data_IF_735843126121
#
_entry.id   IF_735843126121
#
_cell.length_a   1.000
_cell.length_b   1.000
_cell.length_c   1.000
_cell.angle_alpha   90.00
_cell.angle_beta   90.00
_cell.angle_gamma   90.00
#
_symmetry.space_group_name_H-M   'P 1'
#
loop_
_entity.id
_entity.type
_entity.pdbx_description
1 polymer ?
#
# COMPACT_ATOMS: atom_id res chain seq x y z
N UNK A 1 -14.53 0.10 5.56
CA UNK A 1 -12.71 0.00 5.91
C UNK A 1 -12.87 -1.72 6.56
N UNK A 2 -13.06 -1.82 7.81
CA UNK A 2 -12.44 -2.73 8.57
C UNK A 2 -11.92 -4.10 8.05
N UNK A 3 -13.04 -5.25 7.24
CA UNK A 3 -12.80 -6.11 6.28
C UNK A 3 -11.29 -5.97 5.63
N UNK A 4 -11.16 -4.80 5.07
CA UNK A 4 -10.75 -4.45 3.77
C UNK A 4 -8.99 -4.62 4.41
N UNK A 5 -8.98 -3.94 5.48
CA UNK A 5 -7.71 -3.41 6.81
C UNK A 5 -7.61 -5.15 7.22
N UNK A 6 -7.74 -5.81 7.19
CA UNK A 6 -7.43 -7.44 8.00
C UNK A 6 -7.40 -7.96 6.62
N UNK A 7 -7.54 -7.79 5.26
CA UNK A 7 -7.41 -8.83 4.47
C UNK A 7 -5.70 -7.88 3.94
N UNK A 8 -5.50 -6.72 3.96
CA UNK A 8 -4.43 -6.22 3.54
C UNK A 8 -3.61 -6.61 4.75
N UNK A 9 -3.45 -6.83 5.82
CA UNK A 9 -2.42 -6.61 6.48
C UNK A 9 -2.03 -8.51 6.70
N UNK A 10 -3.00 -9.30 6.46
CA UNK A 10 -2.58 -10.64 6.21
C UNK A 10 -2.07 -10.35 4.51
N UNK A 11 -2.08 -9.85 3.48
CA UNK A 11 -1.76 -9.94 2.05
C UNK A 11 -0.70 -9.45 2.54
N UNK A 12 0.11 -8.77 2.66
CA UNK A 12 1.06 -7.60 3.13
C UNK A 12 1.88 -8.13 3.99
N UNK A 13 1.90 -8.82 5.08
CA UNK A 13 3.16 -10.00 6.39
C UNK A 13 2.97 -10.74 5.68
N UNK A 14 2.02 -12.03 4.92
CA UNK A 14 2.02 -13.23 4.87
C UNK A 14 2.79 -13.51 3.72
N UNK A 15 1.85 -13.28 2.76
CA UNK A 15 1.78 -13.18 1.44
C UNK A 15 2.56 -12.34 0.13
N UNK A 16 3.01 -10.86 1.40
CA UNK A 16 4.15 -9.55 0.53
C UNK A 16 3.40 -9.26 -0.80
N UNK A 17 1.99 -9.27 -0.92
CA UNK A 17 1.43 -9.49 -2.14
C UNK A 17 1.17 -7.72 -2.21
N UNK A 18 1.90 -6.94 -2.37
CA UNK A 18 2.14 -5.21 -1.94
C UNK A 18 1.27 -4.79 -3.50
N UNK A 19 1.18 -5.08 -4.66
CA UNK A 19 -0.20 -4.87 -5.25
C UNK A 19 -1.31 -4.76 -5.30
N UNK A 20 -1.85 -5.96 -4.87
CA UNK A 20 -3.12 -6.19 -3.88
C UNK A 20 -3.42 -6.01 -3.15
N UNK A 21 -2.45 -5.78 -1.96
CA UNK A 21 -2.68 -4.89 -1.09
C UNK A 21 -3.31 -3.16 -1.31
N UNK A 22 -2.86 -2.77 -2.56
CA UNK A 22 -2.94 -1.53 -3.04
C UNK A 22 -4.62 -1.63 -3.46
N UNK A 23 -4.62 -2.56 -3.96
CA UNK A 23 -6.07 -2.62 -5.03
C UNK A 23 -7.34 -3.12 -3.91
N UNK A 24 -6.91 -3.41 -2.59
CA UNK A 24 -8.12 -3.49 -1.45
C UNK A 24 -8.17 -2.62 -0.85
N UNK A 25 -7.34 -1.72 -0.46
CA UNK A 25 -7.61 -0.14 0.40
C UNK A 25 -7.60 0.59 -0.67
N UNK A 26 -7.96 0.76 -1.68
CA UNK A 26 -7.90 1.63 -2.82
C UNK A 26 -9.37 1.58 -3.24
N UNK A 27 -10.11 0.51 -3.22
CA UNK A 27 -11.28 -0.42 -3.61
C UNK A 27 -12.42 -0.01 -2.24
N UNK A 28 -11.55 0.00 -1.60
CA UNK A 28 -12.53 -0.21 0.31
C UNK A 28 -12.76 1.58 0.40
N UNK A 29 -11.46 2.33 0.42
CA UNK A 29 -11.52 3.57 0.11
C UNK A 29 -12.45 4.80 -0.85
N UNK A 30 -12.41 4.48 -1.86
CA UNK A 30 -13.39 4.46 -3.08
C UNK A 30 -14.35 4.43 -2.71
N UNK A 31 -15.01 3.33 -2.26
CA UNK A 31 -16.30 3.12 -1.61
C UNK A 31 -17.12 3.82 -0.90
N UNK A 32 -16.12 4.24 -0.13
CA UNK A 32 -16.56 5.13 1.60
C UNK A 32 -17.10 6.25 1.33
N UNK A 33 -18.59 6.98 1.68
CA UNK A 33 -19.43 8.12 1.15
C UNK A 33 -18.71 9.67 1.42
N UNK A 34 -17.66 9.50 1.85
CA UNK A 34 -16.64 10.81 2.38
C UNK A 34 -15.19 10.66 1.99
N UNK A 35 -14.47 9.96 1.30
CA UNK A 35 -13.65 9.70 1.13
C UNK A 35 -12.76 10.50 1.01
N UNK A 36 -11.36 11.31 1.28
CA UNK A 36 -10.30 11.82 0.88
C UNK A 36 -9.01 11.66 0.58
N UNK A 37 -8.13 12.82 -0.03
CA UNK A 37 -7.03 12.07 0.20
C UNK A 37 -6.01 12.31 0.69
N UNK A 38 -6.67 13.01 2.09
CA UNK A 38 -6.15 13.14 3.48
C UNK A 38 -6.01 12.05 4.54
N UNK A 39 -7.01 11.00 4.09
CA UNK A 39 -7.54 9.90 4.74
C UNK A 39 -6.56 9.32 5.02
N UNK A 40 -6.19 9.08 6.28
CA UNK A 40 -5.14 7.98 7.04
C UNK A 40 -4.74 6.57 5.89
N UNK A 41 -5.90 6.01 5.47
CA UNK A 41 -5.71 4.87 5.16
C UNK A 41 -5.13 5.11 3.75
N UNK A 42 -4.78 6.23 3.22
CA UNK A 42 -4.28 6.66 1.61
C UNK A 42 -2.86 6.07 2.52
N UNK A 43 -2.60 6.91 3.29
CA UNK A 43 -1.09 6.55 3.87
C UNK A 43 -0.45 4.70 3.60
N UNK A 44 -1.25 3.83 4.07
CA UNK A 44 -1.27 2.63 3.43
C UNK A 44 -1.18 2.35 2.82
N UNK A 45 -1.88 2.32 1.07
CA UNK A 45 -2.11 2.38 -0.01
C UNK A 45 -0.84 2.66 -0.44
N UNK A 46 0.06 4.26 -0.20
CA UNK A 46 1.24 4.88 -0.54
C UNK A 46 2.33 4.11 -0.23
N UNK A 47 2.15 3.48 1.22
CA UNK A 47 3.37 2.42 1.76
C UNK A 47 3.39 1.03 1.00
N UNK A 48 2.19 0.57 0.45
CA UNK A 48 2.37 -0.79 -0.03
C UNK A 48 2.82 -0.70 -2.12
N UNK A 49 2.09 0.56 -2.22
CA UNK A 49 2.78 1.00 -3.90
C UNK A 49 4.52 1.51 -3.41
N UNK A 50 5.15 1.96 -2.52
CA UNK A 50 6.38 2.24 -2.38
C UNK A 50 7.02 0.53 -2.12
N UNK A 51 6.47 -0.08 -1.31
CA UNK A 51 7.27 -1.40 -1.48
C UNK A 51 6.71 -2.44 -2.92
N UNK A 52 5.92 -2.49 -3.51
CA UNK A 52 5.99 -2.62 -4.78
C UNK A 52 7.13 -2.03 -6.01
N UNK A 53 6.68 -0.72 -5.45
CA UNK A 53 8.25 0.03 -6.55
C UNK A 53 9.51 -0.48 -6.26
N UNK A 54 10.22 -0.41 -4.89
CA UNK A 54 11.15 -0.74 -4.41
C UNK A 54 11.68 -1.92 -4.56
N UNK A 55 10.84 -3.22 -4.04
CA UNK A 55 10.81 -4.68 -4.84
C UNK A 55 11.22 -4.60 -6.03
N UNK A 56 10.78 -4.00 -7.12
CA UNK A 56 11.62 -3.83 -8.49
C UNK A 56 12.01 -2.68 -9.09
N UNK A 57 13.52 -2.82 -7.84
CA UNK A 57 14.31 -1.57 -7.90
C UNK A 57 14.24 -0.03 -8.97
N UNK A 58 12.22 0.36 -8.28
CA UNK A 58 12.26 1.08 -8.94
C UNK A 58 12.17 2.22 -7.56
N UNK A 59 13.60 2.76 -7.33
CA UNK A 59 13.82 3.58 -6.44
C UNK A 59 13.44 4.75 -6.12
N UNK A 60 13.19 5.29 -7.79
CA UNK A 60 12.31 6.95 -7.45
C UNK A 60 11.17 6.72 -7.16
N UNK A 61 10.05 5.90 -7.60
CA UNK A 61 9.12 5.44 -7.60
C UNK A 61 8.20 4.99 -6.03
N UNK A 62 9.08 4.23 -5.74
CA UNK A 62 9.23 4.21 -4.03
C UNK A 62 9.76 5.42 -3.23
N UNK A 63 10.71 6.02 -3.61
CA UNK A 63 11.21 7.58 -2.35
C UNK A 63 9.98 8.08 -2.91
N UNK A 64 9.16 8.82 -3.88
CA UNK A 64 8.48 9.19 -4.03
C UNK A 64 6.96 8.64 -3.32
N UNK A 65 6.69 7.46 -3.11
CA UNK A 65 5.49 6.89 -2.42
C UNK A 65 5.25 7.25 -0.87
N UNK A 66 6.40 6.84 -0.49
CA UNK A 66 7.19 6.50 1.09
C UNK A 66 6.80 7.96 1.64
N UNK A 67 7.38 9.11 0.79
CA UNK A 67 7.55 10.68 1.34
C UNK A 67 5.96 11.15 1.52
N UNK A 68 5.66 10.56 0.44
CA UNK A 68 3.73 11.38 0.18
C UNK A 68 3.26 10.19 1.18
N UNK A 69 2.99 8.83 1.28
CA UNK A 69 2.72 8.20 2.79
C UNK A 69 3.58 9.21 4.16
N UNK A 70 4.38 9.21 4.51
CA UNK A 70 5.02 10.15 5.46
C UNK A 70 3.82 11.13 5.80
N UNK A 71 3.80 11.95 4.52
CA UNK A 71 3.11 13.26 4.62
C UNK A 71 1.71 13.39 5.08
N UNK A 72 0.94 12.39 4.16
CA UNK A 72 -0.62 11.90 4.58
C UNK A 72 -0.79 11.45 6.34
N UNK A 73 0.09 10.29 6.82
CA UNK A 73 -0.40 9.97 7.85
C UNK A 73 0.55 11.15 8.94
N UNK A 74 1.05 11.77 8.75
CA UNK A 74 1.35 13.03 9.58
C UNK A 74 0.46 14.43 9.57
N UNK A 75 -0.57 14.57 8.52
CA UNK A 75 -1.32 15.00 8.47
C UNK A 75 -2.97 14.49 8.97
N UNK A 76 -3.35 13.07 8.91
CA UNK A 76 -4.63 12.89 8.65
C UNK A 76 -5.37 12.96 10.25
N UNK A 77 -6.64 13.18 10.21
CA UNK A 77 -7.20 13.41 11.55
C UNK A 77 -8.02 11.66 12.25
N UNK A 78 -8.10 10.50 11.02
CA UNK A 78 -8.63 9.85 11.55
C UNK A 78 -6.96 8.64 11.58
N UNK A 79 -6.48 8.97 12.37
CA UNK A 79 -5.25 7.99 12.07
C UNK A 79 -5.38 6.36 12.95
N UNK A 80 -6.10 6.66 14.14
CA UNK A 80 -6.99 5.75 14.71
C UNK A 80 -7.44 4.50 13.94
N UNK A 81 -8.03 4.65 12.67
CA UNK A 81 -8.82 3.74 12.57
C UNK A 81 -8.09 2.62 11.27
N UNK A 82 -6.61 2.69 11.59
CA UNK A 82 -5.53 1.79 10.94
C UNK A 82 -5.23 1.09 11.94
N UNK A 83 -5.76 1.22 13.19
CA UNK A 83 -4.85 -0.07 14.02
C UNK A 83 -3.62 -0.34 14.01
N UNK A 84 -2.60 0.48 13.66
CA UNK A 84 -1.24 0.77 14.29
C UNK A 84 -0.70 1.75 15.18
N UNK A 85 0.27 1.22 15.78
CA UNK A 85 1.45 1.88 16.49
C UNK A 85 1.98 3.31 15.62
N UNK A 86 1.10 4.15 15.69
CA UNK A 86 1.75 5.39 15.30
C UNK A 86 2.68 5.81 15.02
N UNK A 87 3.69 6.13 16.16
CA UNK A 87 4.93 6.66 16.34
C UNK A 87 5.80 5.68 15.87
N UNK A 88 5.45 4.32 15.68
CA UNK A 88 6.61 3.37 15.02
C UNK A 88 6.07 3.02 13.76
N UNK A 89 5.27 3.33 13.08
CA UNK A 89 4.86 3.28 11.88
C UNK A 89 5.45 4.61 11.37
N UNK A 90 5.37 6.06 11.68
CA UNK A 90 5.87 6.78 10.75
C UNK A 90 7.75 6.83 11.08
N UNK A 91 8.44 6.01 12.31
CA UNK A 91 9.86 5.93 12.33
C UNK A 91 9.67 5.06 11.09
N UNK A 92 9.21 3.57 11.24
CA UNK A 92 9.51 2.81 9.96
C UNK A 92 9.03 3.58 8.53
N UNK A 93 8.55 4.43 8.20
CA UNK A 93 8.66 5.38 6.95
C UNK A 93 9.73 5.67 6.38
N UNK A 94 10.63 6.08 7.73
CA UNK A 94 11.80 6.93 7.55
C UNK A 94 12.78 6.20 7.51
N UNK A 95 13.04 5.08 7.57
CA UNK A 95 14.11 4.23 8.39
C UNK A 95 13.84 3.12 6.81
N UNK A 96 12.59 3.19 5.94
CA UNK A 96 12.53 2.51 4.45
C UNK A 96 12.79 3.83 3.68
N UNK A 97 13.10 4.70 3.76
CA UNK A 97 13.70 5.72 2.84
C UNK A 97 14.74 5.98 3.19
N UNK A 98 15.12 6.11 4.32
CA UNK A 98 16.88 5.98 5.00
C UNK A 98 17.34 4.63 3.94
N UNK A 99 16.91 3.44 4.05
CA UNK A 99 17.34 2.34 3.67
C UNK A 99 17.71 2.77 2.12
N UNK A 100 16.61 3.47 1.67
CA UNK A 100 16.19 3.62 0.18
C UNK A 100 17.48 4.29 -0.38
N UNK A 101 17.67 5.35 -0.16
CA UNK A 101 18.61 5.99 -0.32
C UNK A 101 20.07 5.82 -0.29
N UNK A 102 20.34 4.78 0.64
CA UNK A 102 21.58 3.84 0.87
C UNK A 102 21.64 3.10 -0.24
N UNK A 103 20.93 2.87 -1.35
CA UNK A 103 20.47 1.46 -2.59
C UNK A 103 20.73 0.18 -1.42
N UNK A 104 20.18 0.26 -0.39
CA UNK A 104 20.05 -0.95 0.07
C UNK A 104 19.30 -1.99 -1.05
N UNK A 105 19.23 -3.44 -1.15
CA UNK A 105 18.23 -4.17 -1.47
C UNK A 105 16.77 -4.33 -0.94
N UNK A 106 15.47 -4.36 -1.36
CA UNK A 106 14.12 -4.51 -0.74
C UNK A 106 14.21 -5.95 0.16
N UNK A 107 13.80 -6.08 1.23
CA UNK A 107 13.90 -6.77 2.03
C UNK A 107 11.84 -6.60 2.67
N UNK A 108 11.62 -7.71 3.32
CA UNK A 108 9.97 -7.61 3.72
C UNK A 108 10.10 -6.63 4.87
N UNK A 109 8.42 -6.18 5.43
CA UNK A 109 8.09 -4.82 6.40
C UNK A 109 7.19 -5.59 6.96
N UNK A 110 7.64 -5.23 8.28
CA UNK A 110 6.61 -5.43 9.40
C UNK A 110 5.86 -4.36 9.86
N UNK A 111 4.94 -3.92 9.16
CA UNK A 111 4.00 -2.91 10.12
C UNK A 111 3.46 -2.78 11.51
N UNK A 112 3.71 -2.17 12.30
CA UNK A 112 3.49 -2.07 13.62
C UNK A 112 2.14 -2.06 14.60
N UNK A 113 1.14 -3.08 13.54
CA UNK A 113 0.06 -3.08 14.01
C UNK A 113 -0.23 -3.47 15.63
N UNK A 114 -1.50 -2.77 16.16
CA UNK A 114 -1.66 -2.87 17.63
C UNK A 114 -1.86 -4.57 17.93
N UNK A 115 -1.80 -5.35 19.12
CA UNK A 115 -1.79 -6.67 19.37
C UNK A 115 -3.25 -7.05 19.19
N UNK A 116 -4.27 -6.20 19.40
CA UNK A 116 -6.05 -6.59 19.46
C UNK A 116 -6.03 -6.36 18.13
N UNK A 117 -5.72 -6.02 17.03
CA UNK A 117 -5.74 -6.13 15.95
C UNK A 117 -5.07 -6.95 15.32
N UNK A 118 -3.93 -7.66 15.97
CA UNK A 118 -3.49 -8.59 15.11
C UNK A 118 -4.24 -10.42 15.50
N UNK A 119 -4.96 -10.16 16.34
CA UNK A 119 -5.66 -11.57 16.94
C UNK A 119 -7.24 -11.25 16.44
N UNK A 120 -7.50 -9.99 15.68
CA UNK A 120 -8.95 -10.30 15.07
C UNK A 120 -8.37 -10.96 13.29
N UNK A 121 -7.04 -10.56 12.90
CA UNK A 121 -6.54 -10.50 11.98
C UNK A 121 -6.42 -12.44 12.21
N UNK A 122 -5.91 -12.50 13.02
CA UNK A 122 -5.26 -14.59 13.60
C UNK A 122 -6.35 -15.34 13.59
N UNK A 123 -8.24 -14.71 13.89
CA UNK A 123 -9.04 -15.09 13.77
C UNK A 123 -10.07 -15.03 12.41
N UNK A 124 -9.49 -14.40 11.23
CA UNK A 124 -10.13 -14.62 9.98
C UNK A 124 -9.14 -15.37 9.43
N UNK A 125 -7.59 -15.44 9.64
CA UNK A 125 -6.87 -16.18 8.54
C UNK A 125 -5.59 -16.76 9.98
N UNK A 126 -6.03 -17.87 10.01
CA UNK A 126 -5.55 -18.76 11.26
C UNK A 126 -3.39 -18.65 10.76
N UNK A 127 -3.28 -19.02 9.67
CA UNK A 127 -2.51 -18.83 8.66
C UNK A 127 -1.76 -17.83 8.68
N UNK A 128 -2.16 -17.10 9.80
CA UNK A 128 -1.17 -15.23 9.20
C UNK A 128 -0.14 -15.36 10.22
N UNK A 129 0.75 -15.18 9.91
CA UNK A 129 2.68 -14.90 10.14
C UNK A 129 3.21 -13.85 9.79
N UNK A 130 4.26 -13.35 9.69
CA UNK A 130 5.12 -12.07 9.31
C UNK A 130 6.09 -13.30 8.31
N UNK A 131 5.66 -13.48 7.11
CA UNK A 131 7.03 -14.05 6.22
C UNK A 131 7.98 -12.88 6.29
N UNK A 132 9.44 -13.64 6.75
CA UNK A 132 10.31 -13.18 6.93
C UNK A 132 11.56 -12.82 5.69
N UNK A 133 11.16 -14.15 5.20
CA UNK A 133 11.54 -13.94 3.41
C UNK A 133 11.23 -13.66 2.30
N UNK A 134 11.62 -12.37 1.92
CA UNK A 134 11.35 -11.69 0.49
C UNK A 134 10.80 -12.47 -0.20
N UNK A 135 9.00 -12.42 -0.50
CA UNK A 135 9.10 -13.02 -1.61
C UNK A 135 9.10 -12.74 -3.32
N UNK A 136 10.05 -13.28 -3.72
CA UNK A 136 10.52 -13.42 -5.21
C UNK A 136 9.57 -13.80 -6.34
N UNK A 137 8.25 -14.90 -5.79
CA UNK A 137 7.44 -15.23 -6.78
C UNK A 137 6.96 -14.42 -7.81
N UNK A 138 7.42 -14.65 -9.43
CA UNK A 138 6.75 -13.94 -10.17
C UNK A 138 5.44 -13.70 -10.53
N UNK A 139 4.64 -14.44 -9.91
CA UNK A 139 3.19 -14.38 -10.16
C UNK A 139 2.79 -13.04 -9.15
N UNK A 140 3.39 -12.87 -8.30
CA UNK A 140 3.21 -11.39 -7.09
C UNK A 140 3.93 -10.39 -7.36
N UNK A 141 4.77 -10.74 -8.33
CA UNK A 141 6.15 -9.62 -8.38
C UNK A 141 5.16 -9.11 -9.89
N UNK A 142 4.82 -9.63 -10.62
CA UNK A 142 4.99 -9.41 -12.12
C UNK A 142 3.26 -9.38 -12.24
N UNK A 143 2.22 -9.63 -11.00
CA UNK A 143 0.65 -9.44 -11.08
C UNK A 143 0.23 -8.57 -11.79
N UNK A 144 0.67 -7.56 -11.82
CA UNK A 144 0.22 -6.21 -12.69
C UNK A 144 0.87 -6.60 -13.99
N UNK A 145 1.89 -6.95 -14.92
CA UNK A 145 1.85 -7.22 -16.11
C UNK A 145 0.74 -8.78 -16.55
N UNK A 146 -0.01 -9.63 -15.81
CA UNK A 146 -0.66 -10.84 -16.20
C UNK A 146 -1.85 -10.35 -15.70
N UNK A 147 -2.56 -9.19 -15.29
CA UNK A 147 -3.90 -9.23 -14.72
C UNK A 147 -4.42 -8.31 -16.14
N UNK A 148 -5.23 -8.59 -16.86
CA UNK A 148 -6.15 -7.87 -17.51
C UNK A 148 -6.13 -6.54 -17.43
N UNK A 149 -5.37 -5.40 -18.16
CA UNK A 149 -5.46 -3.77 -18.06
C UNK A 149 -6.35 -3.32 -18.69
N UNK A 150 -7.56 -3.90 -19.36
CA UNK A 150 -8.72 -3.27 -20.13
C UNK A 150 -9.07 -2.01 -19.85
N UNK A 151 -9.37 -2.14 -18.53
CA UNK A 151 -10.62 -0.82 -18.14
C UNK A 151 -9.20 0.65 -17.94
N UNK A 152 -7.66 -0.13 -17.52
CA UNK A 152 -6.56 1.20 -17.40
C UNK A 152 -6.66 1.35 -18.40
N UNK A 153 -6.56 1.28 -19.63
CA UNK A 153 -6.51 1.36 -20.86
C UNK A 153 -7.77 2.42 -21.42
N UNK A 154 -9.23 2.09 -21.15
CA UNK A 154 -9.87 2.55 -21.59
C UNK A 154 -10.07 4.11 -20.66
N UNK A 155 -9.90 3.94 -19.70
CA UNK A 155 -10.28 5.51 -18.93
C UNK A 155 -8.62 6.67 -19.32
N UNK A 156 -8.09 6.23 -19.48
CA UNK A 156 -6.36 6.63 -20.00
C UNK A 156 -6.98 6.99 -21.37
N UNK A 157 -7.73 6.35 -21.79
CA UNK A 157 -8.15 7.20 -23.14
C UNK A 157 -9.51 8.27 -23.22
N UNK A 158 -9.99 7.70 -22.00
CA UNK A 158 -11.21 8.79 -22.03
C UNK A 158 -10.65 10.04 -21.36
N UNK A 159 -9.68 9.65 -20.71
CA UNK A 159 -8.94 11.13 -19.95
C UNK A 159 -7.87 11.51 -21.03
N UNK A 160 -7.60 11.48 -22.36
CA UNK A 160 -7.03 11.90 -23.27
C UNK A 160 -7.84 12.89 -24.35
N UNK A 161 -8.86 12.06 -24.50
CA UNK A 161 -10.32 12.93 -25.12
C UNK A 161 -10.85 13.74 -24.54
N UNK A 162 -11.22 13.71 -23.47
CA UNK A 162 -11.71 15.22 -22.81
C UNK A 162 -10.27 16.13 -22.42
N UNK A 163 -9.40 16.10 -22.48
CA UNK A 163 -7.86 16.73 -22.47
C UNK A 163 -8.48 17.80 -24.00
N UNK A 164 -8.05 17.18 -24.87
CA UNK A 164 -8.67 17.08 -26.72
C UNK A 164 -9.58 18.02 -26.46
N UNK A 165 -11.15 17.77 -25.83
CA UNK A 165 -12.30 18.33 -26.06
C UNK A 165 -12.22 19.86 -25.04
N UNK A 166 -10.76 19.70 -24.39
CA UNK A 166 -11.17 21.09 -23.33
C UNK A 166 -10.06 22.33 -24.05
N UNK A 167 -9.81 21.90 -25.41
CA UNK A 167 -9.06 22.82 -25.99
C UNK A 167 -8.69 23.39 -27.47
N UNK A 168 -10.32 23.05 -27.30
CA UNK A 168 -11.23 23.61 -29.14
C UNK A 168 -12.58 24.23 -27.99
#
# INVERSE_FOLDING_TARGET
MQQALINFYYQFHTKQHYFLCHDILEDAWKAENNYSKQDAVVSLILFATACYHYRRNNLKGAYKSFNKSKEIIQNAKDRDALYLNLNDYQLLIEQQIAKLNTAKPFSSVILPITPDFERIIKANYPDYDYNHETATDPFIVDHHMRRDRSEVIAAKEEAIQLRKHRRN
#
